data_IF_794494358635
#
_entry.id   IF_794494358635
#
_cell.length_a   1.000
_cell.length_b   1.000
_cell.length_c   1.000
_cell.angle_alpha   90.00
_cell.angle_beta   90.00
_cell.angle_gamma   90.00
#
_symmetry.space_group_name_H-M   'P 1'
#
loop_
_entity.id
_entity.type
_entity.pdbx_description
1 polymer ?
#
# COMPACT_ATOMS: atom_id res chain seq x y z
N UNK A 1 29.57 10.94 23.87
CA UNK A 1 28.88 9.75 24.21
C UNK A 1 27.63 9.79 24.84
N UNK A 2 26.96 9.15 23.84
CA UNK A 2 25.43 9.06 24.23
C UNK A 2 25.26 8.12 24.89
N UNK A 3 24.70 7.66 26.16
CA UNK A 3 24.09 6.86 26.69
C UNK A 3 22.63 6.23 26.54
N UNK A 4 23.11 5.16 25.55
CA UNK A 4 21.45 4.10 25.32
C UNK A 4 21.17 3.24 26.81
N UNK A 5 20.15 4.15 27.24
CA UNK A 5 19.18 3.27 28.18
C UNK A 5 18.67 2.15 27.50
N UNK A 6 18.46 1.39 27.75
CA UNK A 6 18.19 0.10 27.29
C UNK A 6 16.73 -0.29 28.69
N UNK A 7 15.79 -0.06 28.91
CA UNK A 7 14.73 -0.24 29.36
C UNK A 7 14.37 -1.30 28.99
N UNK A 8 14.67 -2.44 29.54
CA UNK A 8 13.64 -3.90 29.45
C UNK A 8 12.74 -3.47 30.34
N UNK A 9 11.23 -3.65 30.09
CA UNK A 9 10.20 -3.90 30.71
C UNK A 9 9.94 -5.65 30.87
N UNK A 10 10.15 -5.71 31.80
CA UNK A 10 9.54 -7.22 32.26
C UNK A 10 8.43 -7.04 33.17
N UNK A 11 7.40 -7.26 32.61
CA UNK A 11 5.83 -7.87 33.09
C UNK A 11 6.12 -8.89 33.22
N UNK A 12 5.72 -9.12 34.94
CA UNK A 12 5.21 -10.23 35.77
C UNK A 12 3.76 -10.01 35.00
N UNK A 13 3.24 -11.60 34.84
CA UNK A 13 1.90 -11.74 34.81
C UNK A 13 0.64 -11.68 36.26
N UNK A 14 0.67 -10.22 36.82
CA UNK A 14 -0.76 -9.91 37.32
C UNK A 14 -1.53 -9.24 36.38
N UNK A 15 -2.55 -9.13 36.32
CA UNK A 15 -3.64 -8.87 35.40
C UNK A 15 -3.70 -7.27 36.04
N UNK A 16 -2.84 -6.50 35.56
CA UNK A 16 -2.92 -5.05 35.73
C UNK A 16 -2.91 -4.81 33.61
N UNK A 17 -3.88 -3.56 33.66
CA UNK A 17 -3.74 -3.14 32.17
C UNK A 17 -3.07 -1.99 32.35
N UNK A 18 -1.66 -2.84 32.32
CA UNK A 18 -0.42 -1.82 32.23
C UNK A 18 -0.24 -0.92 30.26
N UNK A 19 -0.79 0.41 30.83
CA UNK A 19 -0.56 1.33 29.78
C UNK A 19 0.69 2.06 29.41
N UNK A 20 2.22 1.14 28.66
CA UNK A 20 2.93 2.14 28.43
C UNK A 20 2.88 3.38 27.58
N UNK A 21 3.10 4.77 28.24
CA UNK A 21 3.35 6.22 27.37
C UNK A 21 4.52 6.36 27.20
N UNK A 22 4.65 6.36 25.72
CA UNK A 22 5.76 7.35 25.52
C UNK A 22 5.74 7.97 24.92
N UNK A 23 6.65 9.22 25.16
CA UNK A 23 6.23 10.48 24.79
C UNK A 23 7.51 11.11 23.53
N UNK A 24 7.33 11.75 22.68
CA UNK A 24 8.76 11.85 21.36
C UNK A 24 8.39 10.84 20.65
N UNK A 25 9.44 10.83 19.30
CA UNK A 25 9.78 10.24 18.40
C UNK A 25 10.10 8.68 18.78
N UNK A 26 9.47 7.58 18.60
CA UNK A 26 10.02 6.57 18.73
C UNK A 26 10.55 5.87 17.40
N UNK A 27 11.79 5.61 17.52
CA UNK A 27 12.65 4.65 15.81
C UNK A 27 12.62 2.86 16.61
N UNK A 28 12.35 2.38 15.38
CA UNK A 28 12.68 0.79 15.73
C UNK A 28 13.02 0.40 14.81
N UNK A 29 14.90 -0.03 14.51
CA UNK A 29 15.54 -0.47 13.63
C UNK A 29 15.05 -2.04 13.64
N UNK A 30 14.29 -2.22 12.85
CA UNK A 30 13.78 -3.84 12.74
C UNK A 30 12.04 -3.88 12.81
N UNK A 31 11.83 -4.79 12.59
CA UNK A 31 10.50 -5.79 12.45
C UNK A 31 10.01 -5.09 13.61
N UNK A 32 8.43 -4.33 13.75
CA UNK A 32 7.35 -4.08 14.59
C UNK A 32 6.15 -5.25 14.76
N UNK A 33 6.15 -6.59 15.55
CA UNK A 33 4.87 -6.73 15.25
C UNK A 33 3.61 -6.57 16.34
N UNK A 34 2.59 -6.63 16.39
CA UNK A 34 1.30 -6.01 17.01
C UNK A 34 0.43 -6.79 16.84
N UNK A 35 0.02 -7.30 17.91
CA UNK A 35 -0.97 -8.25 17.63
C UNK A 35 -2.87 -8.19 18.26
N UNK A 36 -2.76 -6.92 18.34
CA UNK A 36 -3.94 -6.17 18.70
C UNK A 36 -4.06 -4.98 17.45
N UNK A 37 -5.18 -4.35 17.86
CA UNK A 37 -5.29 -2.95 16.98
C UNK A 37 -4.15 -1.78 17.27
N UNK A 38 -3.77 -1.59 16.13
CA UNK A 38 -2.62 -0.40 15.65
C UNK A 38 -4.28 1.03 15.31
N UNK A 39 -3.73 1.79 16.62
CA UNK A 39 -4.73 3.20 15.67
C UNK A 39 -3.68 4.18 16.14
N UNK A 40 -3.78 5.14 14.68
CA UNK A 40 -2.44 5.98 14.45
C UNK A 40 -2.91 7.40 13.85
N UNK A 41 -2.54 8.34 13.40
CA UNK A 41 -3.12 9.02 12.86
C UNK A 41 -3.09 9.42 11.18
N UNK A 42 -1.73 8.91 10.83
CA UNK A 42 -1.52 7.85 9.37
C UNK A 42 -0.48 6.98 9.68
N UNK A 43 -0.38 6.67 8.00
CA UNK A 43 0.62 5.51 7.88
C UNK A 43 0.99 5.63 6.51
N UNK A 44 2.53 5.65 6.06
CA UNK A 44 3.06 5.58 4.97
C UNK A 44 4.41 4.40 4.72
N UNK A 45 4.41 4.21 4.04
CA UNK A 45 5.70 3.51 3.67
C UNK A 45 7.00 4.30 3.07
N UNK A 46 7.90 4.42 3.44
CA UNK A 46 8.69 5.02 2.88
C UNK A 46 9.77 4.29 2.29
N UNK A 47 10.46 4.74 0.85
CA UNK A 47 11.76 4.38 0.21
C UNK A 47 12.48 4.99 -0.85
N UNK A 48 13.55 4.49 -0.96
CA UNK A 48 14.50 5.82 -1.78
C UNK A 48 13.69 6.00 -3.36
N UNK A 49 13.57 6.87 -3.80
CA UNK A 49 12.73 7.83 -4.93
C UNK A 49 13.52 6.90 -5.73
N UNK A 50 12.10 6.12 -7.01
CA UNK A 50 13.49 5.11 -8.11
C UNK A 50 14.12 5.94 -9.03
N UNK A 51 13.79 7.78 -9.58
CA UNK A 51 14.55 8.16 -10.23
C UNK A 51 16.05 8.69 -9.39
N UNK A 52 15.53 9.12 -8.59
CA UNK A 52 16.47 9.62 -7.72
C UNK A 52 16.95 9.61 -6.62
N UNK A 53 17.63 7.99 -6.17
CA UNK A 53 17.61 7.40 -5.01
C UNK A 53 18.70 7.70 -3.43
N UNK A 54 19.30 8.91 -4.32
CA UNK A 54 20.42 9.44 -3.73
C UNK A 54 20.02 10.60 -3.18
N UNK A 55 19.24 11.28 -3.37
CA UNK A 55 18.59 12.80 -2.72
C UNK A 55 16.84 13.02 -2.77
N UNK A 56 16.00 12.14 -3.03
CA UNK A 56 14.71 11.63 -2.82
C UNK A 56 14.36 11.08 -1.73
N UNK A 57 13.57 11.06 -0.93
CA UNK A 57 12.30 10.03 -0.67
C UNK A 57 11.27 9.97 -1.23
N UNK A 58 10.92 8.91 -1.68
CA UNK A 58 9.38 8.60 -1.96
C UNK A 58 8.37 8.23 -0.72
N UNK A 59 7.25 8.82 -0.73
CA UNK A 59 6.03 8.48 0.98
C UNK A 59 4.74 8.14 -0.04
N UNK A 60 4.36 7.16 0.24
CA UNK A 60 2.82 6.63 0.16
C UNK A 60 1.91 6.29 0.92
N UNK A 61 0.79 6.42 1.16
CA UNK A 61 0.21 5.38 2.07
C UNK A 61 0.06 3.92 2.15
N UNK A 62 0.04 3.01 2.73
CA UNK A 62 -0.11 2.02 2.59
C UNK A 62 -1.11 1.20 2.45
N UNK A 63 -2.03 0.58 1.34
CA UNK A 63 -2.93 -0.49 1.46
C UNK A 63 -2.97 -1.84 1.20
N UNK A 64 -3.91 -2.08 2.40
CA UNK A 64 -3.79 -3.58 3.02
C UNK A 64 -4.53 -4.47 2.29
N UNK A 65 -3.91 -5.25 1.45
CA UNK A 65 -3.45 -6.08 0.26
C UNK A 65 -2.54 -6.98 -0.09
N UNK A 66 -3.10 -8.39 -0.64
CA UNK A 66 -1.93 -9.60 -0.84
C UNK A 66 -0.87 -9.51 -1.17
N UNK A 67 -0.94 -8.40 -2.27
CA UNK A 67 -0.22 -7.62 -2.93
C UNK A 67 0.30 -6.10 -2.94
N UNK A 68 1.63 -5.90 -2.56
CA UNK A 68 2.04 -4.40 -2.63
C UNK A 68 1.60 -3.58 -3.98
N UNK A 69 0.24 -3.01 -3.54
CA UNK A 69 -0.43 -2.24 -4.64
C UNK A 69 -0.19 -0.54 -3.97
N UNK A 70 0.17 0.08 -4.57
CA UNK A 70 -0.29 2.06 -5.17
C UNK A 70 -1.74 2.24 -5.89
N UNK A 71 -2.32 3.07 -5.16
CA UNK A 71 -3.61 3.36 -6.03
C UNK A 71 -3.45 4.72 -6.33
N UNK A 72 -4.01 5.03 -7.73
CA UNK A 72 -3.68 6.47 -8.68
C UNK A 72 -5.18 6.26 -8.66
N UNK A 73 -5.87 7.93 -8.69
CA UNK A 73 -7.20 8.17 -9.08
C UNK A 73 -7.02 9.75 -9.77
N UNK A 74 -8.19 9.78 -10.05
CA UNK A 74 -8.38 11.42 -10.39
C UNK A 74 -10.18 11.39 -11.70
N UNK A 75 -10.31 12.59 -12.34
CA UNK A 75 -11.07 12.97 -13.15
C UNK A 75 -10.49 13.38 -14.37
N UNK A 76 -10.89 12.79 -15.42
CA UNK A 76 -10.70 13.64 -16.72
C UNK A 76 -12.01 14.05 -17.58
N UNK A 77 -11.48 15.26 -18.64
CA UNK A 77 -12.87 15.44 -19.33
C UNK A 77 -12.41 15.14 -20.70
N UNK A 78 -13.17 14.26 -21.18
CA UNK A 78 -12.99 13.54 -22.67
C UNK A 78 -12.85 14.50 -24.09
N UNK A 79 -12.00 14.60 -24.94
CA UNK A 79 -11.99 15.52 -25.84
C UNK A 79 -13.20 15.54 -26.99
N UNK A 80 -13.19 16.44 -28.01
CA UNK A 80 -14.11 15.95 -29.24
C UNK A 80 -14.68 15.01 -29.77
N UNK A 81 -13.20 13.97 -29.57
CA UNK A 81 -13.63 12.72 -30.05
C UNK A 81 -13.56 11.70 -29.24
N UNK A 82 -14.30 12.08 -27.49
CA UNK A 82 -14.70 11.05 -26.96
C UNK A 82 -13.06 10.87 -26.25
N UNK A 83 -12.08 10.84 -26.42
CA UNK A 83 -10.93 10.20 -25.73
C UNK A 83 -10.05 11.40 -25.07
N UNK A 84 -9.75 10.60 -24.39
CA UNK A 84 -8.04 11.57 -23.03
C UNK A 84 -7.23 10.90 -22.64
N UNK A 85 -6.02 11.61 -22.34
CA UNK A 85 -4.56 11.16 -22.04
C UNK A 85 -5.06 11.74 -20.74
N UNK A 86 -4.67 10.52 -19.71
CA UNK A 86 -4.37 10.42 -18.22
C UNK A 86 -2.69 10.59 -18.45
N UNK A 87 -2.38 11.88 -17.35
CA UNK A 87 -1.02 11.47 -16.55
C UNK A 87 -1.11 11.38 -15.55
N UNK A 88 0.29 10.23 -15.34
CA UNK A 88 0.73 9.94 -14.19
C UNK A 88 1.86 10.59 -13.70
N UNK A 89 2.54 10.31 -12.21
CA UNK A 89 3.54 10.60 -11.95
C UNK A 89 4.32 10.11 -12.82
N UNK A 90 5.36 10.61 -12.65
CA UNK A 90 6.78 10.42 -13.93
C UNK A 90 7.75 9.47 -13.34
N UNK A 91 7.57 9.13 -11.68
CA UNK A 91 8.03 7.59 -11.53
C UNK A 91 6.91 6.78 -11.08
N UNK A 92 6.00 6.74 -12.33
CA UNK A 92 4.82 5.69 -11.80
C UNK A 92 5.16 4.54 -12.89
N UNK A 93 5.92 4.47 -13.71
CA UNK A 93 6.42 2.87 -14.09
C UNK A 93 7.40 2.29 -13.56
N UNK A 94 8.43 3.44 -13.13
CA UNK A 94 9.77 2.91 -12.07
C UNK A 94 8.99 2.74 -10.87
N UNK A 95 8.15 2.75 -10.46
CA UNK A 95 7.52 2.43 -8.97
C UNK A 95 6.74 1.20 -9.51
N UNK A 96 5.77 0.84 -10.17
CA UNK A 96 4.78 0.28 -10.30
C UNK A 96 4.60 -0.91 -11.96
N UNK A 97 4.13 -1.77 -11.79
CA UNK A 97 3.95 -2.47 -13.08
C UNK A 97 2.19 -3.80 -12.59
N UNK A 98 2.23 -4.45 -13.72
CA UNK A 98 0.99 -4.93 -13.74
C UNK A 98 -0.42 -4.25 -13.34
N UNK A 99 -0.56 -3.03 -14.23
CA UNK A 99 -1.66 -2.37 -13.98
C UNK A 99 -3.17 -2.68 -14.45
N UNK A 100 -4.00 -2.31 -13.51
CA UNK A 100 -5.39 -2.24 -13.25
C UNK A 100 -6.30 -1.39 -13.66
N UNK A 101 -6.80 -0.91 -14.61
CA UNK A 101 -7.76 0.05 -14.52
C UNK A 101 -9.29 -0.27 -14.56
N UNK A 102 -9.67 1.13 -13.61
CA UNK A 102 -11.24 1.12 -13.70
C UNK A 102 -11.44 2.26 -13.83
N UNK A 103 -12.95 2.39 -14.76
CA UNK A 103 -13.42 4.03 -15.02
C UNK A 103 -15.10 3.78 -14.66
N UNK A 104 -15.33 4.94 -14.56
CA UNK A 104 -16.85 5.37 -14.14
C UNK A 104 -16.91 6.81 -14.89
N UNK A 105 -17.72 6.76 -15.73
CA UNK A 105 -18.35 7.68 -16.54
C UNK A 105 -19.38 8.28 -15.79
N UNK A 106 -19.12 9.56 -15.61
CA UNK A 106 -19.84 11.08 -15.08
C UNK A 106 -21.28 11.59 -15.35
N UNK A 107 -22.38 12.10 -14.82
CA UNK A 107 -23.27 12.44 -15.37
C UNK A 107 -24.02 11.86 -16.90
N UNK A 108 -23.17 10.91 -17.00
CA UNK A 108 -23.72 10.48 -18.29
C UNK A 108 -23.47 9.23 -18.85
N UNK A 109 -24.54 8.10 -19.11
CA UNK A 109 -23.92 7.01 -19.40
C UNK A 109 -23.08 6.87 -20.19
N UNK A 110 -21.47 6.10 -20.40
CA UNK A 110 -21.05 5.98 -21.43
C UNK A 110 -20.12 4.53 -21.91
N UNK A 111 -21.28 3.36 -21.98
CA UNK A 111 -20.98 2.32 -22.16
C UNK A 111 -19.91 1.83 -22.91
N UNK A 112 -19.28 2.13 -23.50
CA UNK A 112 -18.09 1.95 -24.87
C UNK A 112 -16.99 2.44 -24.36
N UNK A 113 -16.75 2.91 -22.93
CA UNK A 113 -15.76 3.52 -22.43
C UNK A 113 -14.62 2.40 -22.56
N UNK A 114 -13.34 2.15 -22.97
CA UNK A 114 -12.41 1.30 -23.23
C UNK A 114 -10.55 1.97 -22.74
N UNK A 115 -9.90 1.08 -22.22
CA UNK A 115 -8.39 1.16 -22.82
C UNK A 115 -8.19 1.47 -23.95
N UNK A 116 -7.39 2.72 -24.86
CA UNK A 116 -7.00 2.67 -26.13
C UNK A 116 -5.34 2.60 -25.98
N UNK A 117 -4.87 3.06 -25.04
CA UNK A 117 -3.47 2.91 -25.38
C UNK A 117 -3.26 2.55 -24.01
N UNK A 118 -2.33 1.40 -23.12
CA UNK A 118 -2.02 1.30 -21.80
C UNK A 118 -1.04 2.17 -21.07
N UNK A 119 -0.58 2.24 -19.98
CA UNK A 119 0.50 2.78 -19.27
C UNK A 119 1.99 3.11 -20.40
N UNK A 120 2.16 3.92 -21.02
CA UNK A 120 3.39 4.26 -21.54
C UNK A 120 3.85 5.87 -21.15
N UNK A 121 5.14 5.85 -21.18
CA UNK A 121 5.88 7.14 -20.62
C UNK A 121 4.95 7.47 -19.34
N UNK A 122 4.54 7.09 -18.17
CA UNK A 122 3.94 7.64 -17.53
C UNK A 122 2.27 8.33 -18.17
N UNK A 123 1.66 7.55 -19.00
CA UNK A 123 0.24 8.36 -19.08
C UNK A 123 -0.32 6.80 -19.56
N UNK A 124 -1.30 7.36 -20.17
CA UNK A 124 -2.36 5.67 -20.62
C UNK A 124 -3.79 7.10 -21.50
N UNK A 125 -4.69 6.27 -22.14
CA UNK A 125 -5.27 6.50 -23.36
C UNK A 125 -6.32 6.07 -22.58
N UNK A 126 -7.91 6.92 -22.69
CA UNK A 126 -9.13 6.28 -22.09
C UNK A 126 -9.87 6.54 -23.60
N UNK A 127 -10.80 5.99 -24.13
CA UNK A 127 -11.80 6.27 -25.50
C UNK A 127 -12.81 5.77 -25.84
N UNK A 128 -13.83 5.53 -26.61
CA UNK A 128 -15.05 5.56 -26.35
C UNK A 128 -15.81 6.04 -25.62
N UNK A 129 -15.58 7.32 -25.28
CA UNK A 129 -17.03 8.72 -24.27
C UNK A 129 -17.51 8.97 -25.00
N UNK A 130 -18.79 9.62 -24.29
CA UNK A 130 -19.00 10.79 -25.24
C UNK A 130 -18.17 12.36 -25.47
N UNK A 131 -18.51 12.73 -26.52
CA UNK A 131 -17.24 14.23 -26.85
C UNK A 131 -17.52 15.00 -25.54
N UNK A 132 -16.62 15.64 -25.02
CA UNK A 132 -16.47 16.58 -23.76
C UNK A 132 -16.98 16.14 -22.24
N UNK A 133 -17.25 14.33 -22.48
CA UNK A 133 -17.67 13.87 -20.99
C UNK A 133 -16.79 13.79 -20.12
N UNK A 134 -17.18 13.17 -18.95
CA UNK A 134 -16.05 13.09 -17.82
C UNK A 134 -15.85 11.89 -17.57
N UNK A 135 -14.73 11.55 -16.90
CA UNK A 135 -14.88 9.84 -16.54
C UNK A 135 -13.88 10.19 -15.23
N UNK A 136 -14.31 9.65 -14.22
CA UNK A 136 -13.85 9.22 -13.25
C UNK A 136 -12.69 7.82 -13.53
N UNK A 137 -11.50 7.99 -13.22
CA UNK A 137 -10.48 6.78 -13.37
C UNK A 137 -9.84 6.43 -11.85
N UNK A 138 -9.85 5.06 -11.84
CA UNK A 138 -8.78 4.72 -10.98
C UNK A 138 -7.42 3.62 -11.37
N UNK A 139 -6.23 3.64 -11.28
CA UNK A 139 -5.23 2.82 -11.70
C UNK A 139 -4.92 2.25 -10.62
N UNK A 140 -4.19 1.21 -10.41
CA UNK A 140 -3.43 0.42 -9.49
C UNK A 140 -2.54 -0.50 -10.04
N UNK A 141 -1.35 -0.23 -9.20
CA UNK A 141 -0.08 -0.72 -10.01
C UNK A 141 0.31 -1.55 -8.76
N UNK A 142 1.15 -2.73 -9.05
CA UNK A 142 1.80 -3.51 -7.71
C UNK A 142 3.18 -2.87 -8.26
N UNK A 143 3.97 -3.00 -7.01
CA UNK A 143 5.03 -2.04 -6.66
C UNK A 143 6.14 -2.88 -7.03
N UNK A 144 7.01 -2.52 -7.86
CA UNK A 144 8.33 -3.62 -8.05
C UNK A 144 9.85 -2.73 -7.99
N UNK A 145 9.72 -1.80 -6.80
CA UNK A 145 10.39 -1.26 -6.82
C UNK A 145 11.89 -2.53 -5.58
N UNK A 146 12.82 -2.04 -5.62
CA UNK A 146 14.76 -2.95 -5.23
C UNK A 146 14.11 -3.27 -3.82
N UNK A 147 13.72 -2.95 -2.65
CA UNK A 147 12.92 -2.95 -1.88
C UNK A 147 11.64 -4.25 -1.45
N UNK A 148 11.11 -3.87 -2.35
CA UNK A 148 9.81 -5.14 -2.30
C UNK A 148 10.09 -5.82 -2.99
N UNK A 149 10.87 -5.75 -3.91
CA UNK A 149 11.58 -7.30 -4.80
C UNK A 149 12.26 -8.28 -3.54
N UNK A 150 13.36 -7.52 -2.62
CA UNK A 150 13.92 -7.98 -1.47
C UNK A 150 13.04 -8.79 -0.66
N UNK A 151 12.11 -7.52 -0.69
CA UNK A 151 11.53 -8.08 0.91
C UNK A 151 9.94 -8.29 0.08
N UNK A 152 9.60 -9.49 -0.28
CA UNK A 152 8.37 -9.77 -0.83
C UNK A 152 7.23 -10.11 0.43
N UNK A 153 5.92 -9.49 0.21
CA UNK A 153 5.09 -9.81 0.65
C UNK A 153 4.91 -11.55 0.59
N UNK A 154 4.74 -12.21 1.79
CA UNK A 154 4.67 -13.79 1.60
C UNK A 154 3.43 -13.56 2.82
N UNK A 155 1.90 -14.28 1.84
CA UNK A 155 1.09 -14.14 2.22
C UNK A 155 0.06 -15.16 2.83
N UNK A 156 0.73 -16.02 2.99
CA UNK A 156 0.69 -17.46 3.24
C UNK A 156 1.94 -18.25 4.19
N UNK A 157 2.25 -18.26 5.05
CA UNK A 157 3.18 -18.90 5.61
C UNK A 157 2.60 -20.32 6.77
N UNK A 158 3.62 -21.33 6.39
CA UNK A 158 3.02 -22.73 6.92
C UNK A 158 3.67 -22.20 8.31
N UNK A 159 3.17 -23.00 9.36
CA UNK A 159 3.39 -22.61 11.04
C UNK A 159 4.39 -23.99 11.31
N UNK A 160 5.23 -23.56 12.01
CA UNK A 160 6.56 -24.70 12.35
C UNK A 160 7.02 -24.81 13.45
N UNK A 161 7.60 -25.42 14.39
CA UNK A 161 8.57 -25.47 15.32
C UNK A 161 8.98 -23.76 15.28
N UNK A 162 9.59 -23.74 14.22
CA UNK A 162 10.37 -21.87 14.46
C UNK A 162 9.91 -21.03 14.17
N UNK A 163 8.47 -21.38 14.07
CA UNK A 163 7.56 -20.05 13.60
C UNK A 163 7.00 -19.63 15.47
N UNK A 164 7.03 -17.65 15.10
CA UNK A 164 5.83 -17.17 16.57
C UNK A 164 4.96 -18.08 17.13
N UNK A 165 4.14 -18.21 16.16
CA UNK A 165 3.02 -19.47 16.51
C UNK A 165 3.27 -20.66 16.07
N UNK A 166 3.47 -21.56 16.71
CA UNK A 166 3.68 -23.10 16.17
C UNK A 166 2.92 -23.50 15.72
N UNK A 167 3.05 -24.98 14.86
CA UNK A 167 2.09 -25.53 14.26
C UNK A 167 1.15 -26.29 15.32
N UNK A 168 -0.13 -25.98 15.37
CA UNK A 168 -1.34 -26.65 16.44
C UNK A 168 -1.60 -25.48 17.49
N UNK A 169 -0.89 -24.17 17.36
CA UNK A 169 -1.19 -23.19 17.80
C UNK A 169 -2.28 -22.18 17.40
N UNK A 170 -3.06 -21.60 17.87
CA UNK A 170 -3.83 -19.82 17.29
C UNK A 170 -3.28 -18.97 17.78
N UNK A 171 -3.22 -17.56 16.82
CA UNK A 171 -2.95 -16.42 16.95
C UNK A 171 -3.86 -16.04 18.26
N UNK A 172 -4.91 -16.15 17.97
CA UNK A 172 -6.15 -15.99 18.97
C UNK A 172 -6.67 -17.22 19.13
N UNK A 173 -6.19 -18.13 20.41
CA UNK A 173 -6.97 -19.03 20.88
C UNK A 173 -8.46 -19.10 21.31
N UNK A 174 -9.44 -18.40 21.59
CA UNK A 174 -10.61 -18.29 21.51
C UNK A 174 -11.38 -18.56 20.45
N UNK A 175 -10.76 -17.61 19.03
CA UNK A 175 -11.41 -18.41 17.60
C UNK A 175 -11.09 -19.22 17.32
N UNK A 176 -9.97 -20.54 17.77
CA UNK A 176 -9.74 -21.24 17.31
C UNK A 176 -10.50 -22.65 18.03
N UNK A 177 -11.63 -22.53 18.90
CA UNK A 177 -11.93 -23.53 19.74
C UNK A 177 -13.10 -24.37 19.19
N UNK A 178 -13.46 -23.77 18.03
CA UNK A 178 -14.75 -24.24 17.11
C UNK A 178 -14.63 -25.20 16.49
N UNK A 179 -13.44 -26.07 16.05
CA UNK A 179 -13.07 -26.95 15.17
C UNK A 179 -13.07 -28.44 15.54
#
# INVERSE_FOLDING_TARGET
MVQVLVVAVVVTPLAAFAVTTLVGNVQFLGNLAITGALSKGSGTFVIDHPLDPRNKLLYHSFVESPEAKNIYDGIVELNGQGEAIVELPNYFEALNGDYRYQFFPLFKAMPNLFIKEEVTKNTFTIAGGTPFGQVSWQISGIRHDPYIIANPIVVEVEKTDATEIKKGECLFEDLCANE
#
